data_IF_793483315939
#
_entry.id   IF_793483315939
#
_cell.length_a   1.000
_cell.length_b   1.000
_cell.length_c   1.000
_cell.angle_alpha   90.00
_cell.angle_beta   90.00
_cell.angle_gamma   90.00
#
_symmetry.space_group_name_H-M   'P 1'
#
loop_
_entity.id
_entity.type
_entity.pdbx_description
1 polymer ?
#
# COMPACT_ATOMS: atom_id res chain seq x y z
N UNK A 1 22.10 -11.21 -3.31
CA UNK A 1 20.43 -10.58 -3.52
C UNK A 1 21.33 -9.64 -4.17
N UNK A 2 20.26 -8.69 -5.50
CA UNK A 2 20.28 -7.50 -5.86
C UNK A 2 20.22 -6.36 -5.52
N UNK A 3 19.76 -6.40 -3.81
CA UNK A 3 20.10 -5.11 -3.54
C UNK A 3 20.19 -5.40 -2.01
N UNK A 4 20.88 -4.64 -1.19
CA UNK A 4 21.30 -3.94 0.31
C UNK A 4 19.99 -4.97 0.47
N UNK A 5 20.40 -4.61 2.13
CA UNK A 5 18.97 -4.76 2.95
C UNK A 5 18.32 -3.86 3.40
N UNK A 6 16.76 -4.25 3.12
CA UNK A 6 16.22 -3.26 3.07
C UNK A 6 14.43 -4.45 3.47
N UNK A 7 13.92 -3.19 4.34
CA UNK A 7 12.52 -3.79 5.46
C UNK A 7 11.50 -2.30 5.31
N UNK A 8 10.92 -2.77 4.25
CA UNK A 8 9.77 -1.72 3.78
C UNK A 8 8.54 -2.50 4.73
N UNK A 9 7.53 -1.46 4.64
CA UNK A 9 6.08 -1.47 5.17
C UNK A 9 5.29 0.05 4.15
N UNK A 10 4.29 -0.92 3.48
CA UNK A 10 3.51 -0.44 2.91
C UNK A 10 1.97 -0.41 2.95
N UNK A 11 1.55 0.68 3.59
CA UNK A 11 0.67 0.75 4.43
C UNK A 11 -0.65 1.46 3.02
N UNK A 12 -1.72 0.53 3.00
CA UNK A 12 -2.57 1.18 1.53
C UNK A 12 -4.06 1.25 1.94
N UNK A 13 -4.19 2.11 1.07
CA UNK A 13 -5.78 2.69 1.94
C UNK A 13 -6.75 1.70 0.94
N UNK A 14 -7.49 1.34 2.01
CA UNK A 14 -8.41 -0.41 1.64
C UNK A 14 -9.92 -0.22 1.38
N UNK A 15 -10.62 1.22 1.41
CA UNK A 15 -12.06 1.08 1.11
C UNK A 15 -12.60 2.34 0.04
N UNK A 16 -12.04 2.53 -0.51
CA UNK A 16 -11.93 4.08 -1.79
C UNK A 16 -11.22 3.36 -3.38
N UNK A 17 -11.14 4.81 -3.70
CA UNK A 17 -10.61 4.65 -4.93
C UNK A 17 -11.35 3.80 -6.17
N UNK A 18 -10.80 3.45 -7.28
CA UNK A 18 -11.32 2.78 -8.27
C UNK A 18 -12.07 1.26 -7.85
N UNK A 19 -11.20 0.80 -6.80
CA UNK A 19 -11.83 -0.33 -6.08
C UNK A 19 -13.35 -0.18 -5.61
N UNK A 20 -13.78 0.77 -5.52
CA UNK A 20 -15.17 1.13 -5.36
C UNK A 20 -16.13 0.13 -6.42
N UNK A 21 -15.77 -0.22 -7.93
CA UNK A 21 -16.04 -1.18 -8.72
C UNK A 21 -17.28 -0.28 -9.52
N UNK A 22 -17.50 0.94 -9.23
CA UNK A 22 -17.87 1.78 -10.00
C UNK A 22 -17.87 2.07 -11.60
N UNK A 23 -18.42 1.55 -12.42
CA UNK A 23 -18.14 0.67 -13.76
C UNK A 23 -19.46 1.29 -14.66
N UNK A 24 -19.21 2.41 -15.88
CA UNK A 24 -20.41 2.34 -16.85
C UNK A 24 -20.00 1.87 -18.30
N UNK A 25 -20.83 1.80 -18.92
CA UNK A 25 -21.06 1.27 -20.25
C UNK A 25 -21.15 2.65 -20.36
N UNK A 26 -20.71 3.73 -21.70
CA UNK A 26 -21.05 5.12 -21.95
C UNK A 26 -21.83 4.86 -23.22
N UNK A 27 -20.78 4.01 -24.49
CA UNK A 27 -21.21 3.98 -25.66
C UNK A 27 -20.78 2.10 -25.94
N UNK A 28 -20.87 1.83 -27.06
CA UNK A 28 -20.85 0.50 -27.94
C UNK A 28 -19.40 0.59 -27.71
N UNK A 29 -18.11 1.32 -27.25
CA UNK A 29 -16.69 1.29 -27.54
C UNK A 29 -16.27 2.34 -26.29
N UNK A 30 -17.09 2.51 -25.30
CA UNK A 30 -16.24 2.98 -24.46
C UNK A 30 -16.82 3.01 -22.77
N UNK A 31 -15.90 2.97 -22.02
CA UNK A 31 -16.22 2.83 -20.92
C UNK A 31 -16.07 3.63 -19.97
N UNK A 32 -16.44 3.94 -18.58
CA UNK A 32 -15.91 4.69 -17.80
C UNK A 32 -15.14 4.28 -16.22
N UNK A 33 -14.74 4.07 -15.82
CA UNK A 33 -14.08 3.81 -14.35
C UNK A 33 -14.16 5.07 -13.34
N UNK A 34 -14.77 5.09 -12.30
CA UNK A 34 -14.78 6.02 -11.26
C UNK A 34 -14.03 5.79 -9.90
N UNK A 35 -12.97 6.86 -10.31
CA UNK A 35 -12.25 6.83 -8.56
C UNK A 35 -13.00 8.17 -7.51
N UNK A 36 -12.61 7.46 -6.61
CA UNK A 36 -13.64 7.84 -5.30
C UNK A 36 -12.61 8.17 -4.54
N UNK A 37 -11.91 9.30 -4.07
CA UNK A 37 -11.10 9.49 -2.93
C UNK A 37 -12.01 10.83 -1.77
N UNK A 38 -12.07 10.45 -0.55
CA UNK A 38 -12.70 11.50 0.31
C UNK A 38 -11.41 11.83 1.70
N UNK A 39 -11.87 13.09 1.66
CA UNK A 39 -10.78 13.54 2.89
C UNK A 39 -10.50 12.30 3.88
N UNK A 40 -11.90 11.94 4.23
CA UNK A 40 -12.04 11.27 5.82
C UNK A 40 -11.28 10.00 5.81
N UNK A 41 -11.45 8.89 4.57
CA UNK A 41 -10.40 8.04 4.33
C UNK A 41 -9.05 8.49 3.98
N UNK A 42 -8.81 9.47 3.38
CA UNK A 42 -7.30 9.62 3.33
C UNK A 42 -6.62 10.34 4.80
N UNK A 43 -7.01 10.88 5.46
CA UNK A 43 -6.80 11.52 6.01
C UNK A 43 -6.88 9.90 8.04
N UNK A 44 -7.74 9.08 7.55
CA UNK A 44 -7.30 8.10 8.71
C UNK A 44 -6.13 7.21 7.95
N UNK A 45 -5.91 6.56 6.74
CA UNK A 45 -4.93 6.34 6.83
C UNK A 45 -3.94 6.68 7.02
N UNK A 46 -3.63 8.00 6.49
CA UNK A 46 -2.31 8.58 6.23
C UNK A 46 -1.83 8.89 8.22
N UNK A 47 -3.05 9.20 9.07
CA UNK A 47 -2.86 8.95 10.45
C UNK A 47 -2.18 7.66 10.50
N UNK A 48 -3.16 6.94 10.18
CA UNK A 48 -2.65 5.15 10.87
C UNK A 48 -0.84 5.09 10.17
N UNK A 49 -0.64 5.46 9.16
CA UNK A 49 0.54 5.66 8.95
C UNK A 49 1.63 6.06 9.81
N UNK A 50 1.50 7.53 10.19
CA UNK A 50 2.42 8.20 10.83
C UNK A 50 2.32 7.36 12.40
N UNK A 51 1.68 7.11 13.37
CA UNK A 51 1.11 6.32 14.48
C UNK A 51 2.06 4.70 14.06
N UNK A 52 1.70 3.87 12.99
CA UNK A 52 2.30 2.63 12.82
C UNK A 52 4.26 3.24 12.95
N UNK A 53 4.37 4.16 11.84
CA UNK A 53 5.81 4.46 12.18
C UNK A 53 6.38 4.62 13.74
N UNK A 54 5.23 5.73 14.36
CA UNK A 54 6.02 5.85 15.74
C UNK A 54 5.62 4.55 16.06
N UNK A 55 5.20 3.94 16.42
CA UNK A 55 4.87 2.68 17.08
C UNK A 55 6.06 1.92 17.11
N UNK A 56 6.51 1.38 15.83
CA UNK A 56 7.82 0.84 15.43
C UNK A 56 8.64 1.49 15.56
N UNK A 57 9.07 2.56 15.88
CA UNK A 57 10.04 3.14 16.29
C UNK A 57 10.86 3.61 14.22
N UNK A 58 10.08 3.25 13.31
CA UNK A 58 10.49 3.80 12.14
C UNK A 58 10.61 5.68 11.84
N UNK A 59 11.53 6.19 10.78
CA UNK A 59 12.37 7.61 10.96
C UNK A 59 11.70 8.40 9.51
N UNK A 60 10.62 7.28 8.97
CA UNK A 60 9.90 7.64 7.47
C UNK A 60 8.83 7.21 7.29
N UNK A 61 8.04 8.41 6.41
CA UNK A 61 6.64 7.69 5.84
C UNK A 61 6.64 8.52 4.88
N UNK A 62 6.98 7.82 3.52
CA UNK A 62 7.08 8.56 2.28
C UNK A 62 5.16 8.33 1.32
N UNK A 63 4.84 9.41 1.28
CA UNK A 63 3.60 9.60 0.48
C UNK A 63 3.60 9.15 -1.53
N UNK A 64 2.95 8.26 -1.72
CA UNK A 64 2.88 8.28 -2.97
C UNK A 64 1.60 8.53 -3.50
N UNK A 65 1.48 9.32 -4.83
CA UNK A 65 0.61 10.02 -5.59
C UNK A 65 0.53 10.28 -6.78
N UNK A 66 -0.50 10.13 -7.70
CA UNK A 66 -0.36 11.11 -9.06
C UNK A 66 -1.18 12.28 -9.43
N UNK A 67 -0.67 13.28 -8.07
CA UNK A 67 -1.24 14.72 -8.32
C UNK A 67 -0.79 15.86 -9.35
N UNK A 68 0.07 15.15 -9.75
CA UNK A 68 0.48 15.95 -10.81
C UNK A 68 -0.57 15.70 -12.35
N UNK A 69 -1.50 14.68 -12.02
CA UNK A 69 -2.43 14.73 -13.12
C UNK A 69 -3.93 14.07 -12.44
N UNK A 70 -4.19 13.86 -11.29
CA UNK A 70 -5.32 13.40 -10.58
C UNK A 70 -5.55 14.64 -9.53
N UNK A 71 -5.39 15.98 -9.51
CA UNK A 71 -5.25 17.49 -9.28
C UNK A 71 -6.33 17.31 -7.95
N UNK A 72 -7.49 16.94 -7.98
CA UNK A 72 -8.69 16.52 -7.04
C UNK A 72 -8.53 14.75 -6.17
N UNK A 73 -8.68 13.99 -6.70
CA UNK A 73 -8.44 12.94 -5.96
C UNK A 73 -7.31 12.67 -5.94
N UNK A 74 -6.06 12.23 -6.09
CA UNK A 74 -4.74 12.36 -5.52
C UNK A 74 -4.14 13.75 -4.85
N UNK A 75 -4.51 14.71 -5.44
CA UNK A 75 -4.67 15.83 -4.36
C UNK A 75 -5.31 16.12 -3.54
N UNK A 76 -6.30 15.73 -3.33
CA UNK A 76 -7.07 15.62 -1.71
C UNK A 76 -6.13 14.58 -1.12
N UNK A 77 -6.05 13.29 -1.46
CA UNK A 77 -4.86 12.43 -0.26
C UNK A 77 -3.40 13.35 0.06
N UNK A 78 -2.99 13.92 -1.09
CA UNK A 78 -1.36 14.35 -1.00
C UNK A 78 -1.75 15.36 0.10
N UNK A 79 -3.05 16.43 0.05
CA UNK A 79 -3.19 17.74 1.18
C UNK A 79 -3.94 16.64 2.48
N UNK A 80 -4.38 15.65 2.83
CA UNK A 80 -4.28 14.44 3.55
C UNK A 80 -3.43 14.49 4.71
N UNK A 81 -2.02 14.25 3.51
CA UNK A 81 -0.90 13.78 3.88
C UNK A 81 -0.06 15.15 5.02
N UNK A 82 0.28 15.85 3.76
CA UNK A 82 0.70 17.02 4.52
C UNK A 82 0.21 17.48 5.26
N UNK A 83 -1.28 17.72 5.22
CA UNK A 83 -1.73 17.83 7.05
C UNK A 83 -1.55 17.12 8.27
N UNK A 84 -1.21 15.62 8.00
CA UNK A 84 -1.16 14.96 9.08
C UNK A 84 0.14 14.65 9.53
N UNK A 85 1.23 15.05 8.66
CA UNK A 85 2.67 14.73 9.12
C UNK A 85 2.82 16.33 9.56
N UNK A 86 2.52 17.41 9.86
CA UNK A 86 3.09 18.50 11.04
C UNK A 86 2.29 17.67 12.24
N UNK A 87 1.91 17.11 12.37
CA UNK A 87 1.34 16.28 13.46
C UNK A 87 2.67 15.67 14.14
N UNK A 88 3.52 15.09 13.33
CA UNK A 88 4.72 14.41 13.68
C UNK A 88 5.70 14.75 13.27
N UNK A 89 6.50 16.05 13.68
CA UNK A 89 7.92 16.41 13.42
C UNK A 89 8.68 15.37 13.63
N UNK A 90 8.77 14.57 14.15
CA UNK A 90 10.30 13.56 14.66
C UNK A 90 10.32 12.53 13.46
N UNK A 91 9.13 12.77 12.49
CA UNK A 91 8.89 11.27 11.54
C UNK A 91 9.58 12.26 10.39
N UNK A 92 10.48 11.57 9.76
CA UNK A 92 10.51 12.12 8.01
C UNK A 92 9.02 12.13 7.17
N UNK A 93 8.53 12.98 6.61
CA UNK A 93 7.97 12.79 5.73
C UNK A 93 8.23 13.39 4.34
N UNK A 94 7.93 12.96 3.02
CA UNK A 94 8.28 12.92 1.68
C UNK A 94 7.13 12.50 0.93
N UNK A 95 7.25 13.01 -0.39
CA UNK A 95 6.26 12.94 -1.59
C UNK A 95 6.98 12.32 -2.71
N UNK A 96 6.59 11.28 -3.30
CA UNK A 96 6.88 11.09 -4.59
C UNK A 96 5.54 11.18 -5.69
N UNK A 97 5.61 11.84 -7.12
CA UNK A 97 4.78 11.38 -7.95
C UNK A 97 5.11 9.17 -8.13
N UNK A 98 3.78 8.57 -8.07
CA UNK A 98 4.06 7.21 -7.68
C UNK A 98 4.40 6.27 -9.22
N UNK A 99 4.82 7.48 -10.38
CA UNK A 99 6.00 6.92 -11.20
C UNK A 99 7.39 6.65 -10.73
N UNK A 100 8.06 7.84 -10.51
CA UNK A 100 9.56 7.87 -9.63
C UNK A 100 9.30 6.91 -8.38
N UNK A 101 8.19 7.31 -7.39
CA UNK A 101 8.10 6.61 -6.80
C UNK A 101 8.62 4.88 -6.67
N UNK A 102 7.29 4.03 -7.43
CA UNK A 102 7.77 3.04 -7.97
C UNK A 102 9.07 2.26 -8.00
N UNK A 103 9.59 3.38 -9.54
CA UNK A 103 10.99 2.75 -10.25
C UNK A 103 11.76 3.11 -8.86
N UNK A 104 11.72 3.61 -7.90
CA UNK A 104 12.98 3.73 -7.04
C UNK A 104 12.65 2.90 -5.84
N UNK A 105 10.95 2.32 -5.70
CA UNK A 105 11.49 1.04 -4.83
C UNK A 105 11.77 0.23 -5.21
N UNK A 106 11.38 0.17 -6.75
CA UNK A 106 12.34 -1.25 -7.79
C UNK A 106 13.77 -1.00 -7.35
N UNK A 107 14.34 0.10 -7.85
CA UNK A 107 15.76 -0.25 -7.62
C UNK A 107 16.63 0.37 -6.60
N UNK A 108 15.93 1.63 -5.75
CA UNK A 108 17.06 1.64 -4.51
C UNK A 108 16.07 1.07 -3.55
N UNK A 109 15.16 0.18 -3.17
CA UNK A 109 14.37 -0.14 -2.15
C UNK A 109 14.79 0.50 -0.01
N UNK A 110 16.48 0.07 -0.32
CA UNK A 110 16.81 0.55 1.13
C UNK A 110 16.79 1.80 1.29
N UNK A 111 16.31 3.10 0.23
CA UNK A 111 15.99 3.51 0.45
C UNK A 111 14.22 4.45 1.38
N UNK A 112 13.62 3.42 1.13
CA UNK A 112 12.42 3.55 1.69
C UNK A 112 12.30 2.60 2.96
N UNK A 113 10.90 2.93 3.79
CA UNK A 113 10.88 2.83 5.24
C UNK A 113 9.19 2.86 5.52
N UNK A 114 8.30 3.54 5.71
CA UNK A 114 6.94 3.48 5.97
C UNK A 114 6.63 4.14 4.53
N UNK A 115 5.74 3.61 3.36
CA UNK A 115 4.99 4.03 2.15
C UNK A 115 3.59 3.89 2.46
N UNK A 116 3.16 5.16 2.51
CA UNK A 116 1.48 5.10 2.36
C UNK A 116 0.86 5.58 0.93
N UNK A 117 -0.28 4.93 0.44
CA UNK A 117 -0.57 5.41 -0.92
C UNK A 117 -2.42 4.84 -0.81
N UNK A 118 -2.75 5.25 -2.25
CA UNK A 118 -4.19 4.85 -2.39
C UNK A 118 -4.13 3.20 -2.63
N UNK A 119 -5.61 2.88 -2.88
CA UNK A 119 -6.38 1.91 -2.99
C UNK A 119 -5.58 0.85 -4.15
N UNK A 120 -5.24 1.38 -5.40
CA UNK A 120 -4.94 1.03 -6.76
C UNK A 120 -3.13 0.95 -6.72
N UNK A 121 -2.65 1.98 -6.26
CA UNK A 121 -1.44 1.82 -5.79
C UNK A 121 -0.68 0.68 -5.16
N UNK A 122 -1.47 0.83 -3.92
CA UNK A 122 -1.02 0.00 -2.82
C UNK A 122 -1.06 -1.25 -3.24
N UNK A 123 -2.02 -1.99 -3.55
CA UNK A 123 -1.98 -2.95 -4.74
C UNK A 123 -0.98 -3.22 -5.56
N UNK A 124 -0.44 -2.54 -6.34
CA UNK A 124 0.65 -2.84 -7.35
C UNK A 124 1.94 -2.26 -6.35
N UNK A 125 2.48 -1.66 -5.80
CA UNK A 125 3.51 -1.77 -5.20
C UNK A 125 3.74 -2.41 -3.89
N UNK A 126 2.79 -3.10 -3.06
CA UNK A 126 2.76 -4.36 -2.15
C UNK A 126 3.42 -5.77 -2.95
N UNK A 127 3.17 -5.73 -4.29
CA UNK A 127 3.42 -7.15 -4.90
C UNK A 127 5.06 -6.29 -5.32
N UNK A 128 4.87 -5.71 -5.77
CA UNK A 128 6.26 -5.28 -6.25
C UNK A 128 7.52 -5.26 -5.01
N UNK A 129 7.05 -4.67 -4.03
CA UNK A 129 7.60 -5.03 -2.22
C UNK A 129 8.20 -6.16 -2.49
N UNK A 130 6.97 -7.05 -2.43
CA UNK A 130 7.31 -8.63 -1.80
C UNK A 130 8.02 -9.04 -2.95
N UNK A 131 8.09 -8.84 -4.51
CA UNK A 131 8.59 -9.51 -5.51
C UNK A 131 10.12 -9.03 -4.89
N UNK A 132 10.60 -7.41 -4.73
CA UNK A 132 11.85 -7.63 -4.46
C UNK A 132 12.44 -8.28 -3.22
N UNK A 133 11.56 -8.29 -2.20
CA UNK A 133 11.92 -9.38 -1.15
C UNK A 133 12.47 -11.06 -1.21
N UNK A 134 12.09 -11.44 -2.90
CA UNK A 134 12.21 -12.57 -3.25
C UNK A 134 11.33 -13.09 -3.86
N UNK A 135 9.94 -12.97 -3.23
CA UNK A 135 8.64 -13.81 -3.99
C UNK A 135 7.25 -13.02 -3.38
N UNK A 136 6.70 -12.66 -3.81
CA UNK A 136 5.02 -12.62 -3.27
C UNK A 136 4.63 -13.45 -2.20
N UNK A 137 4.82 -14.92 -2.84
CA UNK A 137 4.23 -16.02 -1.93
C UNK A 137 5.11 -16.13 -0.37
N UNK A 138 5.89 -14.77 0.01
CA UNK A 138 6.47 -14.86 1.04
C UNK A 138 5.94 -13.96 2.29
N UNK A 139 4.79 -12.94 1.31
CA UNK A 139 4.47 -12.09 2.08
C UNK A 139 3.20 -12.35 2.86
N UNK A 140 2.95 -11.59 4.14
CA UNK A 140 1.68 -11.79 4.56
C UNK A 140 1.19 -10.04 4.81
N UNK A 141 -0.41 -9.96 4.81
CA UNK A 141 -0.75 -9.00 5.35
C UNK A 141 -1.78 -8.89 6.02
N UNK A 142 -1.93 -7.67 6.46
CA UNK A 142 -3.05 -7.15 7.68
C UNK A 142 -3.99 -6.19 7.14
N UNK A 143 -5.08 -6.15 7.22
CA UNK A 143 -6.49 -5.68 7.19
C UNK A 143 -6.87 -5.10 8.05
N UNK A 144 -6.49 -3.71 8.88
CA UNK A 144 -6.85 -3.19 10.15
C UNK A 144 -8.47 -2.02 9.96
N UNK A 145 -9.19 -2.49 10.88
CA UNK A 145 -10.72 -1.72 11.41
C UNK A 145 -10.42 -1.47 12.19
N UNK A 146 -11.90 -0.51 12.77
CA UNK A 146 -11.81 0.16 13.90
C UNK A 146 -12.09 -1.14 15.17
N UNK A 147 -12.94 -1.64 14.53
CA UNK A 147 -13.23 -3.11 15.51
C UNK A 147 -13.25 -4.72 14.66
N UNK A 148 -12.39 -4.73 13.72
CA UNK A 148 -12.41 -6.01 13.39
C UNK A 148 -11.03 -5.90 12.51
N UNK A 149 -10.17 -6.87 12.71
CA UNK A 149 -8.83 -7.01 11.85
C UNK A 149 -9.10 -8.94 11.01
N UNK A 150 -8.34 -8.85 10.22
CA UNK A 150 -8.47 -9.68 9.31
C UNK A 150 -7.10 -9.74 8.06
N UNK A 151 -6.11 -11.02 8.28
CA UNK A 151 -4.94 -11.26 8.12
C UNK A 151 -4.68 -12.22 7.20
N UNK A 152 -3.86 -12.01 6.20
CA UNK A 152 -4.17 -13.16 4.66
C UNK A 152 -2.62 -13.03 4.36
N UNK A 153 -2.78 -14.00 3.08
CA UNK A 153 -1.42 -13.82 2.45
C UNK A 153 -1.52 -12.91 1.45
N UNK A 154 -0.58 -12.27 0.84
CA UNK A 154 -0.52 -11.21 -0.27
C UNK A 154 -0.71 -12.00 -1.87
N UNK A 155 -0.46 -13.49 -1.45
CA UNK A 155 -0.41 -13.76 -2.82
C UNK A 155 -1.98 -14.39 -3.53
N UNK A 156 -2.20 -14.58 -4.63
CA UNK A 156 -3.67 -15.05 -5.47
C UNK A 156 -3.64 -16.62 -5.34
N UNK A 157 -4.93 -17.20 -5.80
CA UNK A 157 -4.98 -18.22 -5.49
C UNK A 157 -4.08 -19.75 -6.48
N UNK A 158 -3.57 -19.54 -7.05
CA UNK A 158 -2.37 -20.34 -7.69
C UNK A 158 -3.19 -21.68 -7.85
N UNK A 159 -4.54 -21.73 -8.98
CA UNK A 159 -4.76 -22.95 -9.17
C UNK A 159 -4.02 -24.00 -9.97
N UNK A 160 -3.44 -23.76 -10.57
CA UNK A 160 -2.63 -24.59 -11.94
C UNK A 160 -1.28 -25.68 -10.61
N UNK A 161 -0.99 -25.41 -9.07
CA UNK A 161 -0.58 -26.05 -8.26
C UNK A 161 -1.42 -26.31 -7.12
N UNK A 162 -2.56 -26.45 -6.86
CA UNK A 162 -3.80 -27.16 -5.96
C UNK A 162 -3.66 -28.22 -6.31
N UNK A 163 -3.70 -28.92 -4.61
CA UNK A 163 -3.69 -30.30 -4.61
C UNK A 163 -2.45 -30.83 -5.18
N UNK A 164 -1.12 -30.16 -5.36
CA UNK A 164 0.09 -30.55 -5.44
C UNK A 164 0.77 -31.02 -4.34
N UNK A 165 0.48 -30.60 -3.21
CA UNK A 165 1.59 -30.54 -2.28
C UNK A 165 2.92 -29.37 -2.56
N UNK A 166 2.87 -28.53 -2.96
CA UNK A 166 3.67 -27.42 -3.33
C UNK A 166 3.91 -26.38 -3.04
N UNK A 167 2.45 -25.64 -2.52
CA UNK A 167 2.51 -24.35 -2.07
C UNK A 167 3.48 -24.30 -1.13
N UNK A 168 4.11 -23.05 -1.34
CA UNK A 168 4.59 -22.42 -0.25
C UNK A 168 3.59 -21.29 0.91
N UNK A 169 4.00 -22.16 1.86
CA UNK A 169 2.95 -21.32 3.42
C UNK A 169 3.66 -20.00 4.13
N UNK A 170 5.00 -19.34 3.42
CA UNK A 170 5.14 -18.77 4.19
C UNK A 170 4.80 -17.58 4.34
N UNK A 171 3.97 -16.68 3.21
CA UNK A 171 3.09 -15.88 3.55
C UNK A 171 1.93 -15.45 4.45
N UNK A 172 1.02 -16.87 4.09
CA UNK A 172 0.20 -17.21 4.99
C UNK A 172 0.65 -16.97 6.82
N UNK A 173 2.32 -17.52 7.23
CA UNK A 173 2.72 -18.25 8.25
C UNK A 173 2.82 -16.62 8.74
N UNK A 174 3.15 -15.81 7.81
CA UNK A 174 4.07 -14.59 8.49
C UNK A 174 2.35 -13.79 9.14
N UNK A 175 1.07 -13.82 8.04
CA UNK A 175 0.15 -12.80 8.37
C UNK A 175 -0.40 -13.52 9.86
N UNK A 176 -0.39 -14.93 10.12
CA UNK A 176 -0.25 -15.43 11.25
C UNK A 176 0.19 -14.63 12.93
N UNK A 177 1.83 -14.38 12.20
CA UNK A 177 2.15 -13.60 13.15
C UNK A 177 2.16 -12.24 12.98
N UNK A 178 2.05 -11.62 12.68
CA UNK A 178 0.95 -10.41 12.53
C UNK A 178 -0.13 -10.41 13.56
N UNK A 179 -1.09 -11.24 13.85
CA UNK A 179 -2.02 -11.64 13.99
C UNK A 179 -1.89 -11.57 15.54
N UNK A 180 -0.87 -12.41 15.98
CA UNK A 180 -0.65 -12.33 17.58
C UNK A 180 0.14 -11.54 18.27
N UNK A 181 0.60 -10.11 17.68
CA UNK A 181 0.89 -9.17 17.92
C UNK A 181 0.27 -7.57 18.04
#
# INVERSE_FOLDING_TARGET
>A
NKFDKFDIVVIRENEEDVYTGIEHRLTGDSYQCTKIITRSGSEKICRYAFEYAKKHSRKKVTCLTKDNIMKMTDGTFHAAFDRIAKEYPDIKAEHYIVDIGMARVATEPENFDVIVTENLYGDILSDIVAQTSGSVGLAGSSNIGNEYAMFEAVHGSAPDIAGKNIANPSGLLNAAVHMLV
#
